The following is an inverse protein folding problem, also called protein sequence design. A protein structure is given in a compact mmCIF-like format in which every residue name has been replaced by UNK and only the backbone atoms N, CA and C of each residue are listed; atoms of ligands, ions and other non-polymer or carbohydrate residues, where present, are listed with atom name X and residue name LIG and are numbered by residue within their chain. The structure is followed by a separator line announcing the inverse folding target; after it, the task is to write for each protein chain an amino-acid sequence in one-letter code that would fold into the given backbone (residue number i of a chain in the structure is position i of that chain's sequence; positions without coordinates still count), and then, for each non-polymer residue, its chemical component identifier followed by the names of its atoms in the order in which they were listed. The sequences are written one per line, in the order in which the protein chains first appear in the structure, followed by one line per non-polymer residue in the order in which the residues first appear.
data_IF_583168418471
#
_entry.id   IF_583168418471
#
_cell.length_a   1.000
_cell.length_b   1.000
_cell.length_c   1.000
_cell.angle_alpha   90.00
_cell.angle_beta   90.00
_cell.angle_gamma   90.00
#
_symmetry.space_group_name_H-M   'P 1'
#
loop_
_entity.id
_entity.type
_entity.pdbx_description
1 polymer ?
#
# COMPACT_ATOMS: atom_id res chain seq x y z
N UNK A 1 11.69 8.51 15.62
CA UNK A 1 12.29 9.69 15.06
C UNK A 1 13.23 8.91 13.37
N UNK A 2 13.75 8.35 13.74
CA UNK A 2 14.56 8.17 12.20
C UNK A 2 13.83 7.35 11.45
N UNK A 3 12.86 6.68 11.71
CA UNK A 3 11.41 5.46 10.89
C UNK A 3 10.44 7.12 10.52
N UNK A 4 10.29 7.90 11.09
CA UNK A 4 9.36 8.86 10.63
C UNK A 4 10.05 9.60 9.59
N UNK A 5 11.13 10.27 10.04
CA UNK A 5 12.05 11.23 9.02
C UNK A 5 12.41 10.11 7.64
N UNK A 6 12.71 9.36 7.71
CA UNK A 6 12.37 7.82 6.37
C UNK A 6 11.18 8.38 5.54
N UNK A 7 10.27 8.27 6.03
CA UNK A 7 8.50 7.97 5.25
C UNK A 7 8.65 9.33 5.21
N UNK A 8 8.77 10.38 6.16
CA UNK A 8 8.75 11.84 5.18
C UNK A 8 9.66 12.39 4.10
N UNK A 9 10.88 11.75 4.31
CA UNK A 9 11.37 11.62 2.94
C UNK A 9 11.20 11.05 1.58
N UNK A 10 10.38 9.73 2.02
CA UNK A 10 9.62 9.48 0.62
C UNK A 10 8.40 9.92 0.47
N UNK A 11 8.05 10.85 1.13
CA UNK A 11 6.73 11.68 0.63
C UNK A 11 7.22 12.88 0.15
N UNK A 12 8.10 13.54 0.38
CA UNK A 12 8.70 15.30 0.44
C UNK A 12 10.17 15.13 -0.12
N UNK A 13 10.35 14.91 -0.87
CA UNK A 13 11.93 14.99 -1.12
C UNK A 13 12.47 16.25 -1.02
N UNK A 14 11.76 17.26 -0.97
CA UNK A 14 12.28 18.96 -0.93
C UNK A 14 12.04 19.35 0.74
N UNK A 15 11.51 18.73 1.68
CA UNK A 15 11.23 19.24 2.76
C UNK A 15 12.26 18.28 3.88
N UNK A 16 13.43 17.70 3.41
CA UNK A 16 14.19 17.34 4.91
C UNK A 16 15.00 18.14 5.08
N UNK A 17 14.25 17.78 6.67
CA UNK A 17 15.70 19.67 7.31
C UNK A 17 17.17 18.74 7.24
N UNK A 18 18.28 19.38 7.18
CA UNK A 18 19.68 19.54 7.51
C UNK A 18 19.92 18.45 8.34
N UNK A 19 19.70 17.03 8.26
CA UNK A 19 20.22 15.97 9.55
C UNK A 19 20.00 14.37 9.80
N UNK A 20 19.55 14.00 8.45
CA UNK A 20 19.56 12.42 8.36
C UNK A 20 19.76 12.02 6.76
N UNK A 21 21.28 11.67 6.97
CA UNK A 21 21.78 11.03 5.13
C UNK A 21 21.14 9.77 5.50
N UNK A 22 20.62 9.17 4.80
CA UNK A 22 20.17 7.87 4.58
C UNK A 22 21.01 7.58 3.36
N UNK A 23 21.77 6.08 3.72
CA UNK A 23 22.86 5.95 2.60
C UNK A 23 22.11 5.83 1.31
N UNK A 24 22.76 6.45 -0.05
CA UNK A 24 22.66 6.30 -1.24
C UNK A 24 22.45 5.30 -1.65
N UNK A 25 22.61 3.88 -1.12
CA UNK A 25 21.85 2.88 -1.66
C UNK A 25 20.72 2.24 -1.15
N UNK A 26 20.71 2.45 0.11
CA UNK A 26 19.19 1.95 0.22
C UNK A 26 18.08 2.72 0.04
N UNK A 27 18.61 4.03 0.14
CA UNK A 27 17.46 4.84 -0.64
C UNK A 27 16.89 4.52 -2.05
N UNK A 28 18.04 4.35 -3.04
CA UNK A 28 17.74 3.93 -4.45
C UNK A 28 17.12 2.32 -4.07
N UNK A 29 17.36 1.43 -3.37
CA UNK A 29 16.44 0.05 -3.11
C UNK A 29 15.09 0.28 -2.85
N UNK A 30 14.73 1.22 -2.00
CA UNK A 30 13.07 1.66 -1.82
C UNK A 30 12.40 2.79 -2.69
N UNK A 31 13.21 3.25 -3.36
CA UNK A 31 12.55 4.13 -4.42
C UNK A 31 11.89 3.47 -5.38
N UNK A 32 12.69 2.17 -5.66
CA UNK A 32 12.16 1.25 -7.01
C UNK A 32 11.06 0.80 -7.04
N UNK A 33 10.76 0.86 -5.70
CA UNK A 33 9.01 0.02 -5.75
C UNK A 33 8.11 1.06 -5.42
N UNK A 34 8.24 2.27 -4.30
CA UNK A 34 7.81 2.97 -3.73
C UNK A 34 7.44 4.55 -4.25
N UNK A 35 8.63 4.96 -5.51
CA UNK A 35 8.55 6.31 -6.00
C UNK A 35 8.22 5.86 -7.88
N UNK A 36 7.63 6.18 -8.34
CA UNK A 36 7.48 6.36 -10.02
C UNK A 36 8.75 8.02 -10.07
N UNK A 37 9.19 7.85 -11.16
CA UNK A 37 10.16 8.85 -12.08
C UNK A 37 9.73 8.80 -12.92
N UNK A 38 8.33 9.61 -13.92
CA UNK A 38 8.51 9.85 -14.84
C UNK A 38 9.72 10.53 -16.09
N UNK A 39 10.37 10.73 -16.73
CA UNK A 39 11.21 11.20 -17.51
C UNK A 39 11.44 12.79 -17.52
N UNK A 40 12.15 13.13 -16.31
CA UNK A 40 12.12 15.09 -16.04
C UNK A 40 10.98 15.41 -14.90
N UNK A 41 10.31 14.66 -14.47
CA UNK A 41 9.24 15.18 -13.70
C UNK A 41 9.62 14.49 -11.72
N UNK A 42 9.70 15.69 -10.60
CA UNK A 42 9.74 15.27 -9.75
C UNK A 42 9.40 14.13 -9.34
N UNK A 43 10.28 13.23 -8.26
CA UNK A 43 9.90 11.73 -7.81
C UNK A 43 8.30 11.55 -7.14
N UNK A 44 7.43 11.05 -7.83
CA UNK A 44 6.02 10.78 -7.33
C UNK A 44 5.98 9.37 -6.63
N UNK A 45 4.85 9.16 -5.44
CA UNK A 45 4.46 8.22 -5.16
C UNK A 45 4.15 7.48 -6.12
N UNK A 46 4.31 6.22 -5.89
CA UNK A 46 3.66 5.11 -6.88
C UNK A 46 2.20 4.47 -6.09
N UNK A 47 1.51 3.60 -6.67
CA UNK A 47 0.53 3.09 -5.96
C UNK A 47 0.75 2.45 -4.78
N UNK A 48 2.02 1.33 -5.07
CA UNK A 48 2.98 0.60 -4.28
C UNK A 48 2.71 2.00 -2.80
N UNK A 49 3.74 2.80 -2.71
CA UNK A 49 3.74 3.81 -2.52
C UNK A 49 3.14 4.31 -1.53
N UNK A 50 1.80 5.14 -2.03
CA UNK A 50 0.45 5.20 -1.49
C UNK A 50 0.20 3.96 -0.57
N UNK A 51 0.40 2.28 -1.07
CA UNK A 51 -0.31 1.92 0.18
C UNK A 51 0.69 1.50 1.22
N UNK A 52 1.77 1.37 0.50
CA UNK A 52 2.90 1.19 1.62
C UNK A 52 2.81 2.55 3.02
N UNK A 53 2.03 3.63 2.96
CA UNK A 53 2.27 4.41 3.79
C UNK A 53 0.78 4.19 4.74
N UNK A 54 -0.06 3.99 4.49
CA UNK A 54 -1.35 3.21 4.65
C UNK A 54 -1.25 1.95 5.63
N UNK A 55 0.09 1.30 5.86
CA UNK A 55 0.04 0.09 6.15
C UNK A 55 0.28 -0.12 7.52
N UNK A 56 0.23 -0.82 8.15
CA UNK A 56 0.36 -0.84 9.92
C UNK A 56 2.21 -0.72 9.57
N UNK A 57 2.32 -0.41 10.81
CA UNK A 57 4.08 -0.16 11.35
C UNK A 57 4.76 -1.77 11.06
N UNK A 58 4.43 -2.82 11.33
CA UNK A 58 5.14 -4.26 11.40
C UNK A 58 4.76 -4.46 9.73
N UNK A 59 4.07 -4.09 9.13
CA UNK A 59 3.85 -4.33 7.92
C UNK A 59 4.84 -3.71 6.64
N UNK A 60 4.54 -2.25 6.99
CA UNK A 60 5.72 -1.18 6.81
C UNK A 60 7.38 -1.73 6.74
N UNK A 61 7.27 -2.59 7.88
CA UNK A 61 8.98 -2.95 8.44
C UNK A 61 9.21 -4.25 7.95
N UNK A 62 8.01 -4.86 7.39
CA UNK A 62 8.50 -6.40 6.90
C UNK A 62 8.81 -6.09 5.21
N UNK A 63 7.90 -4.75 4.76
CA UNK A 63 7.72 -4.82 3.41
C UNK A 63 9.58 -3.78 2.86
N UNK A 64 9.87 -3.19 3.97
CA UNK A 64 11.28 -2.62 4.17
C UNK A 64 12.14 -3.92 4.30
N UNK A 65 11.92 -4.49 5.10
CA UNK A 65 13.17 -5.89 4.83
C UNK A 65 13.18 -6.97 4.09
N UNK A 66 11.44 -7.06 3.55
CA UNK A 66 11.87 -7.76 2.31
C UNK A 66 12.66 -7.34 0.97
N UNK A 67 12.11 -6.07 0.76
CA UNK A 67 13.12 -4.90 -0.13
C UNK A 67 14.81 -4.71 -0.17
N UNK A 68 14.83 -5.16 0.91
CA UNK A 68 16.34 -4.85 1.95
C UNK A 68 17.11 -6.46 1.40
N UNK A 69 16.60 -7.59 2.07
CA UNK A 69 16.62 -8.91 1.68
C UNK A 69 17.05 -9.36 -0.24
N UNK A 70 16.09 -8.76 -0.98
CA UNK A 70 15.82 -8.85 -2.58
C UNK A 70 17.11 -8.53 -2.90
N UNK A 71 17.62 -7.14 -2.42
CA UNK A 71 18.80 -6.28 -2.76
C UNK A 71 19.98 -6.80 -2.37
N UNK A 72 19.88 -7.40 -1.18
CA UNK A 72 21.10 -8.33 -1.38
C UNK A 72 22.16 -8.92 -2.02
N UNK A 73 21.39 -9.83 -3.06
CA UNK A 73 22.12 -10.21 -3.78
C UNK A 73 22.92 -9.17 -5.26
N UNK A 74 22.17 -8.28 -5.33
CA UNK A 74 22.79 -6.96 -6.02
C UNK A 74 24.26 -6.45 -5.77
N UNK A 75 24.57 -6.25 -3.65
CA UNK A 75 25.35 -6.04 -2.92
C UNK A 75 26.61 -7.51 -2.92
N UNK A 76 26.31 -8.61 -3.61
CA UNK A 76 27.14 -9.69 -3.20
C UNK A 76 26.93 -10.52 -1.55
N UNK A 77 25.69 -10.45 -1.33
CA UNK A 77 25.54 -10.72 0.17
C UNK A 77 24.12 -11.89 0.02
N UNK A 78 24.88 -13.10 0.57
CA UNK A 78 24.07 -14.11 0.95
C UNK A 78 22.62 -13.82 1.47
N UNK A 79 21.63 -13.79 0.84
CA UNK A 79 20.18 -13.52 1.49
C UNK A 79 20.15 -14.47 2.90
N UNK A 80 20.72 -15.82 2.84
CA UNK A 80 20.51 -16.28 3.97
C UNK A 80 21.30 -15.79 5.19
N UNK A 81 22.17 -15.71 4.88
CA UNK A 81 23.06 -14.77 5.68
C UNK A 81 22.59 -13.59 6.71
N UNK A 82 21.66 -12.97 5.71
CA UNK A 82 20.83 -11.68 6.24
C UNK A 82 19.62 -12.29 6.69
N UNK A 83 18.92 -13.17 6.21
CA UNK A 83 17.55 -13.78 6.90
C UNK A 83 17.91 -14.04 8.53
N UNK A 84 19.32 -15.08 8.50
CA UNK A 84 19.61 -15.69 9.38
C UNK A 84 19.84 -14.54 11.08
N UNK A 85 20.24 -13.71 10.54
CA UNK A 85 20.99 -12.76 11.21
C UNK A 85 19.36 -11.71 11.95
N UNK A 86 18.96 -11.07 10.63
CA UNK A 86 17.62 -10.22 11.18
C UNK A 86 16.63 -11.50 12.05
N UNK A 87 16.46 -12.67 12.14
CA UNK A 87 15.89 -13.66 12.88
C UNK A 87 16.48 -13.78 14.31
N UNK A 88 17.80 -13.57 14.16
CA UNK A 88 18.98 -13.49 15.46
C UNK A 88 18.41 -12.32 16.33
N UNK A 89 18.67 -11.22 15.33
CA UNK A 89 18.80 -9.68 15.90
C UNK A 89 17.01 -9.63 16.46
N UNK A 90 15.45 -10.37 16.39
CA UNK A 90 14.91 -10.81 17.12
C UNK A 90 14.69 -10.91 18.48
N UNK A 91 15.82 -12.37 18.29
CA UNK A 91 15.84 -12.63 20.16
C UNK A 91 17.00 -11.75 20.69
N UNK A 92 17.19 -10.48 20.69
CA UNK A 92 17.90 -10.00 21.40
C UNK A 92 16.91 -9.07 22.24
N UNK A 93 17.50 -9.14 23.57
CA UNK A 93 16.98 -8.06 24.57
C UNK A 93 16.97 -7.11 24.39
N UNK A 94 15.37 -6.27 24.63
CA UNK A 94 15.53 -5.24 24.48
C UNK A 94 16.23 -4.23 25.31
N UNK A 95 17.10 -2.98 24.90
CA UNK A 95 17.92 -2.48 25.81
C UNK A 95 19.38 -2.78 26.16
N UNK A 96 19.85 -3.73 26.16
CA UNK A 96 21.02 -4.44 25.99
C UNK A 96 22.05 -4.04 25.14
N UNK A 97 23.32 -3.78 25.19
CA UNK A 97 24.00 -3.48 24.83
C UNK A 97 24.60 -4.82 24.19
N UNK A 98 25.34 -4.65 22.72
CA UNK A 98 25.89 -5.92 21.86
C UNK A 98 26.63 -5.16 21.35
N UNK A 99 28.10 -5.97 21.30
CA UNK A 99 29.08 -5.33 20.95
C UNK A 99 29.09 -5.85 19.22
N UNK A 100 30.15 -4.82 18.75
CA UNK A 100 30.51 -4.62 17.41
C UNK A 100 31.47 -5.96 17.14
N UNK A 101 32.26 -6.11 18.18
CA UNK A 101 33.86 -7.17 17.51
C UNK A 101 32.72 -8.64 18.00
N UNK A 102 31.67 -8.91 17.37
CA UNK A 102 31.05 -10.20 17.52
C UNK A 102 30.58 -10.36 15.78
N UNK A 103 30.41 -9.70 15.54
CA UNK A 103 29.63 -9.27 14.08
C UNK A 103 30.55 -9.71 13.09
N UNK A 104 30.17 -10.35 12.17
CA UNK A 104 30.81 -10.34 10.95
C UNK A 104 30.78 -8.90 10.13
N UNK A 105 31.67 -8.80 8.81
CA UNK A 105 31.52 -7.67 8.35
C UNK A 105 30.22 -7.19 7.63
N UNK A 106 29.60 -7.95 6.87
CA UNK A 106 28.30 -8.40 6.45
C UNK A 106 27.37 -7.90 7.30
N UNK A 107 27.42 -8.44 8.79
CA UNK A 107 26.81 -8.07 9.83
C UNK A 107 26.74 -6.41 10.16
N UNK A 108 27.88 -6.18 10.06
CA UNK A 108 28.07 -4.66 10.64
C UNK A 108 27.82 -3.87 9.34
N UNK A 109 27.68 -3.93 8.27
CA UNK A 109 27.22 -3.27 7.41
C UNK A 109 25.47 -2.80 7.79
N UNK A 110 24.69 -4.14 7.55
CA UNK A 110 23.61 -4.41 8.05
C UNK A 110 23.29 -3.91 9.11
N UNK A 111 23.78 -3.50 10.61
CA UNK A 111 23.41 -3.14 11.86
C UNK A 111 23.57 -1.56 11.05
N UNK A 112 24.39 -1.10 10.72
CA UNK A 112 24.51 0.59 10.26
C UNK A 112 23.01 0.97 9.35
N UNK A 113 22.63 -0.31 8.09
CA UNK A 113 21.40 0.13 7.67
C UNK A 113 20.33 0.27 8.61
N UNK A 114 19.95 -1.15 9.15
CA UNK A 114 18.99 -1.09 10.48
C UNK A 114 19.22 -0.26 11.09
N UNK A 115 20.27 1.41 11.30
CA UNK A 115 20.12 2.01 12.46
C UNK A 115 19.74 3.35 11.62
N UNK A 116 19.93 3.57 10.78
CA UNK A 116 19.47 3.95 10.01
C UNK A 116 17.71 4.42 9.59
N UNK A 117 17.00 3.05 9.62
CA UNK A 117 15.94 3.00 9.89
C UNK A 117 15.26 2.44 11.00
N UNK A 118 16.25 3.21 12.33
CA UNK A 118 16.13 2.53 14.04
C UNK A 118 15.75 1.88 14.17
N UNK A 119 15.58 0.91 14.11
CA UNK A 119 15.71 -0.49 14.31
C UNK A 119 16.98 -1.23 15.47
N UNK A 120 17.99 -0.15 15.16
CA UNK A 120 18.84 -0.46 16.66
C UNK A 120 19.64 1.20 16.50
N UNK A 121 19.97 1.40 17.51
CA UNK A 121 20.95 2.52 18.08
C UNK A 121 21.80 2.10 18.25
N UNK A 122 22.85 2.69 17.61
CA UNK A 122 24.78 2.83 17.51
C UNK A 122 25.45 3.62 18.21
N UNK A 123 25.61 2.86 19.29
CA UNK A 123 26.44 3.54 20.37
C UNK A 123 28.32 3.65 20.84
N UNK A 124 28.78 4.71 19.74
CA UNK A 124 29.96 4.22 19.77
C UNK A 124 30.73 5.10 21.13
N UNK A 125 31.52 3.94 21.60
CA UNK A 125 32.71 4.45 22.47
C UNK A 125 34.29 5.24 22.41
N UNK A 126 35.33 5.25 23.28
CA UNK A 126 36.63 5.73 23.09
C UNK A 126 37.30 4.60 22.01
N UNK A 127 37.15 2.93 22.39
CA UNK A 127 37.71 1.94 21.61
C UNK A 127 37.23 1.13 21.16
N UNK A 128 35.80 0.79 21.94
CA UNK A 128 34.53 -0.30 21.20
C UNK A 128 33.42 0.32 20.74
N UNK A 129 32.28 -0.54 19.92
CA UNK A 129 31.04 0.22 19.47
C UNK A 129 30.19 -0.85 19.81
N UNK A 130 28.78 -0.61 19.94
CA UNK A 130 28.01 -1.31 20.70
C UNK A 130 26.48 -1.06 19.69
N UNK A 131 25.59 -1.98 19.74
CA UNK A 131 24.29 -1.65 19.26
C UNK A 131 23.40 -2.39 20.45
N UNK A 132 22.25 -1.23 20.31
CA UNK A 132 21.52 -1.63 20.94
C UNK A 132 20.04 -1.97 20.61
N UNK A 133 19.40 -2.89 20.45
CA UNK A 133 17.99 -3.17 19.84
C UNK A 133 17.24 -2.31 20.21
N UNK A 134 15.88 -1.93 19.42
CA UNK A 134 14.84 -1.11 19.62
C UNK A 134 13.71 -1.76 19.83
N UNK A 135 12.30 -1.52 20.12
CA UNK A 135 10.92 -2.12 20.32
C UNK A 135 10.63 -2.83 18.72
N UNK A 136 10.73 -1.74 17.43
CA UNK A 136 10.99 -2.24 16.13
C UNK A 136 11.56 -3.58 16.00
N UNK A 137 13.02 -3.92 16.02
CA UNK A 137 13.51 -4.60 16.30
C UNK A 137 13.61 -6.47 16.63
N UNK A 138 12.89 -6.10 18.06
CA UNK A 138 12.64 -7.48 18.90
C UNK A 138 11.03 -7.64 18.36
N UNK A 139 10.07 -6.65 17.70
CA UNK A 139 8.90 -6.89 16.99
C UNK A 139 9.09 -7.80 15.75
N UNK A 140 10.25 -7.35 15.21
CA UNK A 140 10.08 -8.22 13.81
C UNK A 140 9.19 -9.73 13.44
N UNK A 141 10.38 -10.48 14.93
CA UNK A 141 9.55 -12.10 14.93
C UNK A 141 8.15 -12.04 15.74
N UNK A 142 8.25 -11.00 16.57
CA UNK A 142 6.73 -11.41 17.52
C UNK A 142 5.31 -10.82 16.59
N UNK A 143 5.19 -10.28 15.52
CA UNK A 143 4.08 -9.60 14.60
C UNK A 143 3.90 -11.48 13.33
N UNK A 144 4.55 -12.16 14.25
CA UNK A 144 3.41 -13.51 13.74
C UNK A 144 2.58 -14.16 14.44
N UNK A 145 3.34 -13.84 15.69
CA UNK A 145 2.14 -14.06 17.17
C UNK A 145 0.90 -13.55 17.67
N UNK A 146 1.15 -12.21 17.86
CA UNK A 146 0.71 -11.43 18.06
C UNK A 146 0.60 -10.09 17.12
N UNK A 147 -1.07 -9.67 16.69
CA UNK A 147 -1.61 -8.36 15.77
C UNK A 147 -2.33 -7.69 17.30
N UNK A 148 -1.56 -7.68 18.17
CA UNK A 148 -2.61 -7.18 19.09
C UNK A 148 -1.98 -6.24 19.99
N UNK A 149 -0.51 -5.36 19.65
CA UNK A 149 -0.10 -4.57 20.26
C UNK A 149 -0.62 -3.32 20.31
N UNK A 150 -1.61 -2.55 21.04
CA UNK A 150 -2.62 -1.83 21.35
C UNK A 150 -1.52 -0.14 20.68
N UNK A 151 -2.06 0.15 19.81
CA UNK A 151 -1.85 1.17 18.95
C UNK A 151 -2.15 2.38 19.71
N UNK A 152 -1.93 3.49 20.32
CA UNK A 152 -2.78 4.55 20.72
C UNK A 152 -3.25 5.25 18.93
N UNK A 153 -4.14 4.42 18.37
CA UNK A 153 -4.66 5.41 17.69
C UNK A 153 -5.12 7.26 17.62
N UNK A 154 -5.10 7.56 16.13
CA UNK A 154 -4.89 9.03 17.04
C UNK A 154 -5.83 9.34 16.32
N UNK A 155 -7.33 8.76 14.98
CA UNK A 155 -8.15 9.20 14.32
C UNK A 155 -9.58 8.78 14.90
N UNK A 156 -10.09 10.07 14.86
CA UNK A 156 -12.12 10.20 14.76
C UNK A 156 -12.58 10.83 13.71
N UNK A 157 -13.24 10.19 13.52
CA UNK A 157 -14.17 10.16 12.37
C UNK A 157 -15.66 10.39 12.69
N UNK A 158 -16.15 11.38 12.02
CA UNK A 158 -17.91 11.86 12.37
C UNK A 158 -18.34 11.42 11.33
N UNK A 159 -19.95 11.43 11.59
CA UNK A 159 -20.89 11.39 10.40
C UNK A 159 -20.78 12.09 9.40
N UNK A 160 -20.46 13.26 9.99
CA UNK A 160 -20.81 14.32 8.83
C UNK A 160 -18.95 14.59 8.00
N UNK A 161 -18.67 13.58 7.67
CA UNK A 161 -17.38 13.14 7.22
C UNK A 161 -15.99 14.36 7.71
N UNK A 162 -16.22 15.31 8.65
CA UNK A 162 -15.43 15.58 9.70
C UNK A 162 -14.25 14.76 10.28
N UNK A 163 -12.57 14.75 10.22
CA UNK A 163 -11.70 14.17 10.87
C UNK A 163 -10.83 14.85 11.14
N UNK A 164 -10.56 13.74 12.62
CA UNK A 164 -9.86 14.44 13.39
C UNK A 164 -8.59 13.80 14.53
N UNK A 165 -7.63 14.44 13.94
CA UNK A 165 -6.46 13.46 14.18
C UNK A 165 -5.61 14.02 15.52
N UNK A 166 -5.44 13.36 16.28
CA UNK A 166 -4.85 14.09 17.49
C UNK A 166 -3.12 13.44 17.64
N UNK A 167 -2.46 14.09 17.09
CA UNK A 167 -1.06 14.19 16.33
C UNK A 167 -0.56 15.23 16.53
N UNK A 168 1.03 15.27 16.90
CA UNK A 168 1.57 16.63 16.55
C UNK A 168 2.94 16.51 15.55
N UNK A 169 2.77 14.68 15.14
CA UNK A 169 3.49 14.49 13.55
C UNK A 169 3.19 14.94 12.41
N UNK A 170 3.86 15.68 11.63
CA UNK A 170 4.13 16.07 10.67
C UNK A 170 3.79 14.75 9.36
N UNK A 171 4.24 13.63 9.47
CA UNK A 171 3.70 12.64 8.63
C UNK A 171 2.45 12.14 8.87
N UNK A 172 1.87 12.37 9.91
CA UNK A 172 0.87 12.12 10.21
C UNK A 172 -0.11 13.02 8.89
N UNK A 173 0.11 13.87 8.96
CA UNK A 173 -0.89 14.86 8.74
C UNK A 173 -0.16 15.02 7.41
N UNK A 174 0.72 14.57 6.74
CA UNK A 174 1.04 14.29 4.53
C UNK A 174 0.32 12.83 4.79
N UNK A 175 -0.02 12.32 5.76
CA UNK A 175 -0.73 10.66 5.20
C UNK A 175 -2.09 10.97 4.94
N UNK A 176 -3.03 11.86 5.96
CA UNK A 176 -3.81 12.60 6.04
C UNK A 176 -4.33 13.20 4.99
N UNK A 177 -3.58 14.06 4.14
CA UNK A 177 -3.96 14.77 3.07
C UNK A 177 -3.89 13.67 1.48
N UNK A 178 -3.71 12.61 1.59
CA UNK A 178 -3.65 11.79 0.26
C UNK A 178 -4.92 11.53 0.80
N UNK A 179 -6.00 11.46 1.09
CA UNK A 179 -7.38 10.91 0.71
C UNK A 179 -8.26 12.11 1.65
N UNK A 180 -7.71 13.46 2.29
CA UNK A 180 -8.72 13.75 3.02
C UNK A 180 -7.91 15.43 3.11
N UNK A 181 -9.32 16.38 3.09
CA UNK A 181 -8.64 17.92 2.60
C UNK A 181 -8.23 18.17 4.20
N UNK A 182 -7.02 18.47 4.57
CA UNK A 182 -6.76 19.27 5.66
C UNK A 182 -6.95 20.73 5.94
N UNK A 183 -8.13 21.03 6.98
CA UNK A 183 -8.31 22.28 6.99
C UNK A 183 -7.73 23.45 7.60
N UNK A 184 -7.13 22.77 9.11
CA UNK A 184 -7.00 23.56 9.86
C UNK A 184 -5.67 21.89 10.99
N UNK A 185 -4.34 22.81 10.60
CA UNK A 185 -3.47 22.37 11.74
C UNK A 185 -3.52 22.62 12.84
N UNK A 186 -3.58 22.30 14.23
CA UNK A 186 -3.34 22.91 15.47
C UNK A 186 -2.40 22.33 16.15
N UNK A 187 -1.27 22.48 17.14
CA UNK A 187 -0.26 21.42 17.79
C UNK A 187 -0.52 20.34 17.90
N UNK A 188 -1.27 19.72 18.46
CA UNK A 188 -1.64 18.60 19.09
C UNK A 188 -2.79 17.97 17.87
N UNK A 189 -3.50 18.45 17.16
CA UNK A 189 -4.44 18.30 16.61
C UNK A 189 -4.55 18.55 14.77
N UNK A 190 -5.40 17.56 14.49
CA UNK A 190 -4.90 17.81 12.80
C UNK A 190 -6.85 17.73 12.57
N UNK A 191 -6.99 18.91 11.70
CA UNK A 191 -8.64 18.34 11.36
C UNK A 191 -8.96 18.66 9.90
N UNK A 192 -9.23 17.89 8.93
CA UNK A 192 -9.69 17.72 7.79
C UNK A 192 -11.17 17.52 7.48
N UNK A 193 -11.83 17.32 6.35
CA UNK A 193 -13.12 16.59 5.96
C UNK A 193 -12.74 15.81 4.72
N UNK A 194 -13.05 14.54 4.63
CA UNK A 194 -13.06 13.83 3.66
C UNK A 194 -14.39 14.17 2.30
N UNK A 195 -13.30 14.12 1.71
CA UNK A 195 -14.77 15.13 0.27
C UNK A 195 -14.74 14.44 -0.97
N UNK A 196 -15.63 14.52 -1.64
CA UNK A 196 -15.37 13.99 -3.34
C UNK A 196 -14.23 13.57 -3.43
N UNK A 197 -13.92 14.87 -3.83
CA UNK A 197 -12.91 15.38 -4.85
C UNK A 197 -11.31 15.22 -3.70
N UNK A 198 -11.24 15.11 -2.67
CA UNK A 198 -10.06 14.53 -1.73
C UNK A 198 -9.91 12.84 -2.16
N UNK A 199 -11.25 12.21 -2.09
CA UNK A 199 -11.39 10.59 -2.50
C UNK A 199 -10.73 10.65 -4.07
N UNK A 200 -11.35 11.23 -4.71
CA UNK A 200 -10.83 11.08 -6.38
C UNK A 200 -9.38 11.32 -6.53
N UNK A 201 -8.80 12.53 -5.78
CA UNK A 201 -6.81 12.60 -6.19
C UNK A 201 -6.56 11.43 -5.30
N UNK A 202 -6.81 10.52 -4.04
CA UNK A 202 -6.19 9.63 -3.63
C UNK A 202 -6.59 8.40 -4.97
N UNK A 203 -7.87 8.12 -5.61
CA UNK A 203 -8.31 7.29 -6.18
C UNK A 203 -7.22 7.16 -7.55
N UNK A 204 -6.84 8.33 -8.15
CA UNK A 204 -6.27 8.54 -9.11
C UNK A 204 -4.69 8.59 -8.69
N UNK A 205 -4.28 8.29 -7.29
CA UNK A 205 -3.10 7.63 -7.47
C UNK A 205 -3.24 6.71 -6.60
N UNK A 206 -4.29 5.50 -7.12
CA UNK A 206 -4.25 3.95 -6.85
C UNK A 206 -4.53 3.63 -5.90
N UNK A 207 -5.24 4.35 -4.67
CA UNK A 207 -5.10 4.12 -3.13
C UNK A 207 -7.17 3.39 -3.31
N UNK A 208 -7.11 2.15 -2.58
CA UNK A 208 -8.29 1.95 -2.55
C UNK A 208 -9.62 2.28 -1.44
N UNK A 209 -11.06 2.61 -1.79
CA UNK A 209 -11.94 2.77 -0.70
C UNK A 209 -11.17 1.68 0.55
N UNK A 210 -11.21 0.17 0.53
CA UNK A 210 -10.62 -0.46 1.34
C UNK A 210 -9.54 -0.22 2.31
N UNK A 211 -8.55 0.69 1.54
CA UNK A 211 -7.52 0.62 2.38
C UNK A 211 -7.45 1.62 3.34
N UNK A 212 -8.60 2.92 2.64
CA UNK A 212 -8.51 4.23 3.36
C UNK A 212 -9.54 3.71 4.59
N UNK A 213 -10.45 2.45 4.45
CA UNK A 213 -11.08 2.86 5.62
C UNK A 213 -10.94 1.66 6.51
N UNK A 214 -9.98 1.18 6.12
CA UNK A 214 -8.36 -0.30 6.91
C UNK A 214 -7.88 0.94 7.76
N UNK A 215 -7.21 1.87 7.06
CA UNK A 215 -6.33 2.95 7.68
C UNK A 215 -7.13 3.39 8.73
N UNK A 216 -8.45 4.12 8.23
CA UNK A 216 -8.99 4.71 9.44
C UNK A 216 -9.79 3.85 11.08
N UNK A 217 -9.66 2.23 10.74
CA UNK A 217 -10.18 1.70 11.16
C UNK A 217 -9.25 1.19 12.36
N UNK A 218 -7.64 1.01 11.46
CA UNK A 218 -7.00 0.45 12.77
C UNK A 218 -5.70 1.70 12.95
N UNK A 219 -6.14 3.17 12.60
CA UNK A 219 -5.72 4.17 13.45
C UNK A 219 -6.73 5.20 14.21
N UNK A 220 -8.01 4.20 14.79
CA UNK A 220 -8.83 4.72 15.52
C UNK A 220 -8.62 4.68 16.74
N UNK A 221 -9.01 6.22 17.17
CA UNK A 221 -8.67 6.41 18.73
C UNK A 221 -9.57 5.52 19.90
N UNK A 222 -8.74 4.77 20.87
CA UNK A 222 -9.15 3.86 21.65
C UNK A 222 -10.46 3.91 22.08
N UNK A 223 -11.24 5.34 22.50
CA UNK A 223 -12.75 5.82 22.96
C UNK A 223 -13.60 5.44 21.87
N UNK A 224 -13.01 5.65 20.67
CA UNK A 224 -14.13 5.18 19.35
C UNK A 224 -13.45 3.50 18.86
N UNK A 225 -12.10 3.05 19.02
CA UNK A 225 -12.02 1.70 18.75
C UNK A 225 -13.20 0.79 19.19
N UNK A 226 -13.44 1.11 20.96
CA UNK A 226 -14.41 0.12 21.38
C UNK A 226 -15.83 0.39 20.78
N UNK A 227 -15.60 1.37 19.92
CA UNK A 227 -17.47 1.48 19.18
C UNK A 227 -18.04 0.76 18.70
N UNK A 228 -18.66 -0.20 18.23
CA UNK A 228 -19.19 -1.07 16.79
C UNK A 228 -20.54 -0.19 16.57
N UNK A 229 -20.55 0.62 14.95
CA UNK A 229 -18.91 0.37 14.13
C UNK A 229 -17.78 1.79 14.78
N UNK A 230 -16.27 1.46 14.49
CA UNK A 230 -15.40 2.01 14.51
C UNK A 230 -15.23 3.17 13.78
N UNK A 231 -15.90 2.92 12.46
CA UNK A 231 -16.03 4.40 11.66
C UNK A 231 -17.61 4.37 11.40
N UNK A 232 -17.98 5.21 10.91
CA UNK A 232 -19.52 4.99 10.82
C UNK A 232 -19.87 5.23 9.39
N UNK A 233 -21.02 3.95 9.65
CA UNK A 233 -21.22 3.25 8.30
C UNK A 233 -21.68 3.96 7.28
N UNK A 234 -22.39 5.22 7.44
CA UNK A 234 -22.81 6.43 5.99
C UNK A 234 -21.31 6.63 5.47
N UNK A 235 -20.24 6.87 6.15
CA UNK A 235 -18.84 7.08 5.94
C UNK A 235 -18.30 6.10 5.34
N UNK A 236 -18.41 4.93 5.44
CA UNK A 236 -17.75 3.72 4.73
C UNK A 236 -18.38 3.51 3.85
N UNK A 237 -19.62 3.26 4.00
CA UNK A 237 -20.59 3.03 2.54
C UNK A 237 -19.95 4.31 1.12
N UNK A 238 -20.53 5.64 1.84
CA UNK A 238 -20.14 6.99 0.86
C UNK A 238 -18.47 6.87 0.25
N UNK A 239 -17.56 6.12 0.92
CA UNK A 239 -16.20 6.30 0.46
C UNK A 239 -16.55 4.91 -0.54
N UNK A 240 -17.10 3.96 -0.33
CA UNK A 240 -17.22 2.81 -1.60
C UNK A 240 -17.60 3.22 -2.93
N UNK A 241 -19.02 3.80 -2.42
CA UNK A 241 -19.92 4.50 -3.59
C UNK A 241 -19.07 5.49 -4.23
N UNK A 242 -18.21 6.09 -3.77
CA UNK A 242 -17.16 7.26 -4.65
C UNK A 242 -16.31 6.47 -5.49
N UNK A 243 -15.91 5.56 -4.92
CA UNK A 243 -14.93 4.56 -5.84
C UNK A 243 -15.34 3.74 -6.97
N UNK A 244 -16.56 3.37 -6.68
CA UNK A 244 -17.55 2.47 -7.45
C UNK A 244 -18.53 3.95 -8.71
N UNK A 245 -18.31 5.15 -8.41
CA UNK A 245 -19.06 6.20 -9.09
C UNK A 245 -17.64 6.61 -9.85
N UNK A 246 -16.53 6.14 -9.81
CA UNK A 246 -15.27 6.24 -10.34
C UNK A 246 -15.29 5.01 -11.78
N UNK A 247 -15.40 4.01 -10.77
CA UNK A 247 -15.19 2.73 -12.29
C UNK A 247 -16.69 1.82 -12.15
N UNK A 248 -17.44 3.19 -13.06
CA UNK A 248 -18.70 3.18 -14.02
C UNK A 248 -18.48 2.00 -15.26
N UNK A 249 -17.29 1.75 -15.86
CA UNK A 249 -17.19 1.75 -17.26
C UNK A 249 -16.03 0.21 -17.07
N UNK A 250 -16.60 -0.61 -17.66
CA UNK A 250 -15.95 -1.51 -17.61
C UNK A 250 -15.17 -1.76 -19.40
N UNK A 251 -14.11 -1.94 -19.50
CA UNK A 251 -14.20 -2.04 -21.10
C UNK A 251 -13.56 -3.23 -21.36
N UNK A 252 -14.73 -4.15 -22.41
CA UNK A 252 -14.18 -5.25 -22.44
C UNK A 252 -14.13 -5.62 -23.99
N UNK A 253 -13.47 -6.01 -24.00
CA UNK A 253 -12.75 -6.80 -25.41
C UNK A 253 -13.18 -7.60 -26.29
N UNK A 254 -14.34 -7.42 -27.57
CA UNK A 254 -15.59 -7.90 -27.78
C UNK A 254 -15.91 -7.96 -29.48
N UNK A 255 -15.94 -8.77 -29.78
CA UNK A 255 -16.51 -8.86 -31.43
C UNK A 255 -18.28 -8.60 -31.78
N UNK A 256 -18.49 -7.82 -32.21
CA UNK A 256 -19.66 -7.50 -32.64
C UNK A 256 -20.51 -8.53 -34.34
N UNK A 257 -21.16 -9.14 -33.69
CA UNK A 257 -21.81 -10.11 -35.04
C UNK A 257 -23.20 -9.12 -35.35
N UNK A 258 -23.33 -8.79 -36.59
CA UNK A 258 -24.54 -8.36 -37.21
C UNK A 258 -24.88 -8.91 -38.37
N UNK A 259 -25.58 -8.88 -39.00
CA UNK A 259 -26.10 -8.91 -40.72
C UNK A 259 -26.55 -10.42 -40.26
N UNK A 260 -27.35 -11.30 -39.73
CA UNK A 260 -27.65 -12.80 -39.47
C UNK A 260 -28.58 -12.60 -40.56
N UNK A 261 -28.81 -14.15 -41.79
CA UNK A 261 -29.38 -14.73 -42.44
C UNK A 261 -30.50 -14.70 -42.07
N UNK A 262 -30.88 -15.04 -41.17
CA UNK A 262 -32.30 -16.00 -40.89
C UNK A 262 -31.86 -15.23 -39.36
N UNK A 263 -33.67 -15.35 -38.57
CA UNK A 263 -33.64 -14.94 -36.90
C UNK A 263 -33.42 -16.56 -36.76
N UNK A 264 -33.46 -17.57 -36.85
CA UNK A 264 -33.29 -18.87 -36.60
C UNK A 264 -31.92 -18.93 -35.99
N UNK A 265 -31.10 -18.70 -36.99
CA UNK A 265 -29.36 -18.76 -37.28
C UNK A 265 -28.86 -17.84 -36.20
N UNK A 266 -29.59 -16.41 -36.03
CA UNK A 266 -29.31 -15.88 -34.41
C UNK A 266 -29.68 -16.64 -33.63
N UNK A 267 -31.04 -16.45 -33.30
CA UNK A 267 -31.48 -17.63 -31.58
C UNK A 267 -30.20 -18.65 -31.64
N UNK A 268 -29.69 -19.54 -32.53
CA UNK A 268 -28.88 -20.48 -31.98
C UNK A 268 -27.57 -20.07 -31.75
N UNK A 269 -27.33 -18.93 -32.63
CA UNK A 269 -25.58 -18.37 -31.90
C UNK A 269 -26.24 -17.54 -30.69
N UNK A 270 -26.86 -16.99 -30.14
CA UNK A 270 -27.06 -16.58 -28.87
C UNK A 270 -27.50 -17.53 -27.87
N UNK A 271 -27.99 -18.74 -28.09
CA UNK A 271 -28.11 -20.23 -27.61
C UNK A 271 -26.77 -20.61 -26.65
N UNK A 272 -25.75 -21.07 -28.45
CA UNK A 272 -24.40 -21.09 -28.42
C UNK A 272 -23.95 -20.29 -27.11
N UNK A 273 -24.16 -18.97 -27.21
CA UNK A 273 -23.29 -17.95 -26.64
C UNK A 273 -23.62 -18.00 -25.16
N UNK A 274 -24.77 -18.59 -24.56
CA UNK A 274 -25.08 -18.31 -23.58
C UNK A 274 -24.48 -19.74 -22.99
N UNK A 275 -25.37 -20.69 -23.13
CA UNK A 275 -24.34 -21.99 -22.77
C UNK A 275 -23.06 -22.13 -22.77
N UNK A 276 -22.23 -21.35 -23.66
CA UNK A 276 -20.89 -21.70 -23.12
C UNK A 276 -20.31 -20.79 -22.60
N UNK A 277 -21.03 -19.25 -22.03
CA UNK A 277 -20.56 -18.14 -21.29
C UNK A 277 -20.25 -17.17 -21.77
N UNK A 278 -20.16 -17.12 -23.23
CA UNK A 278 -19.32 -16.09 -23.57
C UNK A 278 -20.27 -14.74 -24.29
N UNK A 279 -21.62 -14.60 -24.31
CA UNK A 279 -21.98 -13.57 -24.53
C UNK A 279 -21.99 -12.70 -23.33
N UNK A 280 -21.55 -11.62 -24.06
CA UNK A 280 -22.13 -10.29 -23.32
C UNK A 280 -22.98 -9.24 -23.59
N UNK A 281 -23.89 -9.41 -24.64
CA UNK A 281 -24.76 -8.85 -24.97
C UNK A 281 -25.80 -9.11 -26.64
N UNK A 282 -26.80 -8.92 -26.11
CA UNK A 282 -28.13 -9.50 -27.34
C UNK A 282 -28.77 -8.20 -27.72
N UNK A 283 -29.28 -8.10 -28.72
CA UNK A 283 -30.52 -7.56 -29.32
C UNK A 283 -31.23 -8.39 -30.66
N UNK A 284 -32.44 -8.90 -29.86
CA UNK A 284 -32.98 -9.73 -30.95
C UNK A 284 -34.16 -9.01 -32.00
N UNK A 285 -34.42 -7.07 -31.61
CA UNK A 285 -34.68 -6.83 -32.54
C UNK A 285 -34.45 -6.20 -34.00
N UNK A 286 -32.71 -5.93 -33.81
CA UNK A 286 -31.76 -5.78 -34.67
C UNK A 286 -30.99 -6.83 -35.40
N UNK A 287 -31.08 -8.21 -34.44
CA UNK A 287 -29.95 -9.58 -34.70
C UNK A 287 -28.28 -9.26 -34.60
N UNK A 288 -28.37 -8.25 -32.94
CA UNK A 288 -27.37 -8.37 -33.09
C UNK A 288 -26.83 -9.03 -31.86
N UNK A 289 -25.54 -9.67 -31.67
CA UNK A 289 -24.62 -10.19 -30.92
C UNK A 289 -23.80 -9.86 -30.43
N UNK A 290 -22.90 -10.01 -28.88
CA UNK A 290 -21.46 -9.10 -29.07
C UNK A 290 -21.50 -10.35 -28.09
N UNK A 291 -20.10 -11.02 -28.33
CA UNK A 291 -19.18 -11.91 -27.83
C UNK A 291 -17.65 -11.46 -27.36
N UNK A 292 -17.51 -12.28 -26.47
CA UNK A 292 -15.79 -12.05 -25.84
C UNK A 292 -14.55 -11.85 -26.93
N UNK A 293 -13.91 -11.19 -26.90
CA UNK A 293 -12.50 -11.76 -27.98
C UNK A 293 -11.98 -12.70 -27.82
N UNK A 294 -12.12 -13.58 -26.68
CA UNK A 294 -11.59 -14.90 -26.57
C UNK A 294 -11.78 -15.75 -27.80
N UNK A 295 -13.17 -16.30 -27.81
CA UNK A 295 -14.58 -16.82 -28.21
C UNK A 295 -14.72 -17.12 -29.75
N UNK A 296 -14.34 -15.38 -30.40
CA UNK A 296 -14.08 -15.25 -31.98
C UNK A 296 -14.07 -16.79 -32.61
N UNK A 297 -13.16 -17.24 -32.37
CA UNK A 297 -12.83 -18.49 -33.16
C UNK A 297 -13.53 -19.64 -33.13
N UNK A 298 -14.30 -19.66 -31.91
CA UNK A 298 -15.40 -20.67 -31.57
C UNK A 298 -16.91 -20.65 -32.18
N UNK A 299 -16.96 -19.29 -32.48
CA UNK A 299 -17.92 -18.44 -33.01
C UNK A 299 -17.92 -18.48 -34.35
N UNK A 300 -16.64 -18.74 -34.89
CA UNK A 300 -16.28 -18.48 -36.58
C UNK A 300 -16.86 -19.65 -37.12
N UNK A 301 -16.45 -20.85 -36.43
CA UNK A 301 -16.15 -22.06 -36.68
C UNK A 301 -17.95 -22.99 -36.93
N UNK A 302 -18.67 -22.45 -35.94
CA UNK A 302 -19.80 -22.71 -35.98
C UNK A 302 -21.05 -21.86 -36.99
N UNK A 303 -20.62 -20.68 -37.06
CA UNK A 303 -20.98 -20.20 -38.00
C UNK A 303 -20.46 -20.43 -39.55
N UNK A 304 -19.30 -21.15 -39.91
CA UNK A 304 -19.24 -22.07 -41.00
C UNK A 304 -19.67 -23.20 -40.86
N UNK A 305 -19.83 -23.96 -40.35
CA UNK A 305 -20.88 -24.87 -40.30
C UNK A 305 -22.29 -25.62 -40.64
N UNK A 306 -22.40 -24.25 -40.25
CA UNK A 306 -24.17 -23.45 -40.73
C UNK A 306 -24.23 -23.09 -42.42
N UNK A 307 -23.15 -22.80 -43.03
CA UNK A 307 -22.99 -22.84 -44.42
C UNK A 307 -23.10 -23.79 -45.44
#
# INVERSE_FOLDING_TARGET
MPKQCFLLQLINSSQVERGTSFSSSMMKTFQRGLLSSRDGDAPKLSENGFQFLLMETNAQLWYIMREYISSAEERGVDPTELISFLLELSFHTLGAAYSFNTLTDVQRIAIRDLAELGLVKVQQGRKDSWFIPTKLATNLSSSLSDSSASKEGIVVVETNFRLYAYSASRLHCEILRLFSRVEYQLPNLIVGAITKESLYGAFDNGITAEQIISFLKQNAHPRVADKIPVVPENVTDQIRLWETDRNRVDMVLSHVYEDFPSKDMFEQCCDLARDNGFLLWEDSKKMRLIVRVEFHQEMREFLRRQR
#
